data_IF_391149263674
#
_entry.id   IF_391149263674
#
_cell.length_a   1.000
_cell.length_b   1.000
_cell.length_c   1.000
_cell.angle_alpha   90.00
_cell.angle_beta   90.00
_cell.angle_gamma   90.00
#
_symmetry.space_group_name_H-M   'P 1'
#
loop_
_entity.id
_entity.type
_entity.pdbx_description
1 polymer ?
#
# COMPACT_ATOMS: atom_id res chain seq x y z
N UNK A 1 -24.00 1.70 -16.04
CA UNK A 1 -23.77 3.05 -16.81
C UNK A 1 -22.21 2.84 -16.45
N UNK A 2 -20.98 2.55 -16.75
CA UNK A 2 -19.73 2.44 -16.47
C UNK A 2 -18.52 2.67 -17.71
N UNK A 3 -18.93 3.49 -18.76
CA UNK A 3 -18.32 3.76 -20.05
C UNK A 3 -17.63 4.95 -20.62
N UNK A 4 -17.27 5.88 -20.03
CA UNK A 4 -16.69 7.40 -20.17
C UNK A 4 -15.76 7.07 -19.66
N UNK A 5 -14.64 6.05 -18.93
CA UNK A 5 -13.50 5.79 -18.13
C UNK A 5 -12.51 5.18 -18.76
N UNK A 6 -13.18 4.23 -19.51
CA UNK A 6 -12.02 3.16 -20.26
C UNK A 6 -11.37 3.78 -21.32
N UNK A 7 -11.69 4.73 -22.26
CA UNK A 7 -10.94 4.63 -23.09
C UNK A 7 -9.50 5.30 -23.30
N UNK A 8 -9.77 6.35 -22.43
CA UNK A 8 -8.41 7.03 -21.93
C UNK A 8 -6.99 7.03 -21.14
N UNK A 9 -7.53 6.19 -20.30
CA UNK A 9 -6.48 5.12 -19.02
C UNK A 9 -6.17 4.29 -19.19
N UNK A 10 -6.68 3.65 -20.02
CA UNK A 10 -6.20 1.62 -20.29
C UNK A 10 -6.71 1.30 -18.91
N UNK A 11 -6.84 1.36 -17.80
CA UNK A 11 -7.59 0.39 -16.58
C UNK A 11 -9.06 1.12 -16.59
N UNK A 12 -9.48 0.08 -15.68
CA UNK A 12 -10.97 0.93 -15.42
C UNK A 12 -11.22 1.37 -13.65
N UNK A 13 -11.85 2.29 -13.42
CA UNK A 13 -11.52 3.34 -12.43
C UNK A 13 -11.54 2.65 -11.40
N UNK A 14 -12.46 1.45 -11.17
CA UNK A 14 -11.89 0.80 -10.48
C UNK A 14 -10.66 0.48 -9.78
N UNK A 15 -9.72 -0.08 -11.25
CA UNK A 15 -8.35 -0.50 -11.01
C UNK A 15 -7.66 1.04 -10.11
N UNK A 16 -7.95 1.91 -10.81
CA UNK A 16 -7.67 3.33 -10.54
C UNK A 16 -7.31 3.66 -9.12
N UNK A 17 -8.59 3.28 -8.47
CA UNK A 17 -8.85 3.64 -7.16
C UNK A 17 -7.79 2.47 -6.50
N UNK A 18 -8.18 1.65 -6.50
CA UNK A 18 -7.41 0.78 -5.90
C UNK A 18 -5.90 1.15 -5.66
N UNK A 19 -5.00 1.00 -6.78
CA UNK A 19 -3.54 1.58 -7.14
C UNK A 19 -3.66 2.55 -6.11
N UNK A 20 -4.33 4.09 -6.45
CA UNK A 20 -4.52 4.92 -5.37
C UNK A 20 -4.47 4.85 -4.01
N UNK A 21 -5.31 3.82 -3.64
CA UNK A 21 -5.69 2.89 -2.09
C UNK A 21 -4.26 2.35 -2.12
N UNK A 22 -3.84 1.57 -2.44
CA UNK A 22 -2.45 0.92 -2.27
C UNK A 22 -1.06 1.54 -1.56
N UNK A 23 -1.44 2.69 -3.01
CA UNK A 23 -0.06 3.81 -2.68
C UNK A 23 -0.30 4.35 -1.63
N UNK A 24 -1.55 4.78 -0.59
CA UNK A 24 -1.45 5.66 0.51
C UNK A 24 -1.37 4.32 1.89
N UNK A 25 -1.66 3.54 1.37
CA UNK A 25 -1.40 2.04 2.49
C UNK A 25 -0.19 2.13 2.88
N UNK A 26 1.21 2.36 1.41
CA UNK A 26 2.41 2.41 1.14
C UNK A 26 2.99 3.03 2.14
N UNK A 27 2.34 4.63 1.91
CA UNK A 27 2.60 5.73 2.76
C UNK A 27 2.44 5.49 4.10
N UNK A 28 1.42 5.13 4.72
CA UNK A 28 1.43 4.79 5.97
C UNK A 28 2.14 3.71 6.78
N UNK A 29 2.46 2.81 5.78
CA UNK A 29 3.66 2.17 6.27
C UNK A 29 5.08 2.44 6.38
N UNK A 30 5.83 3.20 5.49
CA UNK A 30 6.63 4.27 6.08
C UNK A 30 6.35 5.16 7.09
N UNK A 31 5.33 5.72 7.62
CA UNK A 31 5.60 6.63 8.22
C UNK A 31 5.73 5.72 9.84
N UNK A 32 6.59 6.53 10.85
CA UNK A 32 6.79 5.62 11.66
C UNK A 32 6.11 6.01 12.97
N UNK A 33 4.87 7.49 12.86
CA UNK A 33 4.08 7.87 13.54
C UNK A 33 2.81 6.67 13.74
N UNK A 34 2.62 6.04 12.38
CA UNK A 34 1.83 4.88 12.23
C UNK A 34 2.02 3.26 12.59
N UNK A 35 3.50 3.34 13.01
CA UNK A 35 4.38 2.45 13.42
C UNK A 35 2.89 1.28 14.14
N UNK A 36 2.87 1.76 15.52
CA UNK A 36 2.06 1.48 15.97
C UNK A 36 0.35 0.33 15.63
N UNK A 37 -0.08 0.92 14.31
CA UNK A 37 -0.67 0.53 13.55
C UNK A 37 -0.57 -1.16 12.76
N UNK A 38 -1.39 -2.35 12.81
CA UNK A 38 -1.00 -3.05 12.58
C UNK A 38 -1.02 -3.02 10.75
N UNK A 39 -0.66 -3.60 10.15
CA UNK A 39 -0.90 -4.23 8.74
C UNK A 39 -2.15 -4.36 8.26
N UNK A 40 -3.49 -4.94 9.28
CA UNK A 40 -4.59 -5.20 9.31
C UNK A 40 -4.99 -3.83 9.13
N UNK A 41 -4.82 -2.95 9.87
CA UNK A 41 -6.07 -1.99 10.50
C UNK A 41 -5.52 -0.68 9.58
N UNK A 42 -4.16 -0.48 9.02
CA UNK A 42 -3.89 0.07 7.40
C UNK A 42 -4.65 -0.56 6.41
N UNK A 43 -4.95 -1.81 6.21
CA UNK A 43 -5.88 -2.28 5.50
C UNK A 43 -7.25 -2.15 5.16
N UNK A 44 -7.50 -1.75 6.60
CA UNK A 44 -9.09 -1.99 6.87
C UNK A 44 -9.02 -0.40 6.92
N UNK A 45 -8.43 0.24 7.13
CA UNK A 45 -9.26 2.14 7.24
C UNK A 45 -8.43 2.21 5.20
N UNK A 46 -8.26 2.02 4.36
CA UNK A 46 -7.92 2.16 3.44
C UNK A 46 -8.74 1.30 2.62
N UNK A 47 -9.86 0.45 2.90
CA UNK A 47 -11.00 -0.55 2.74
C UNK A 47 -10.98 -1.28 2.03
N UNK A 48 -9.75 -2.25 2.46
CA UNK A 48 -9.89 -4.01 2.06
C UNK A 48 -10.87 -4.36 3.36
N UNK A 49 -11.18 -5.47 2.40
CA UNK A 49 -12.12 -6.41 3.29
C UNK A 49 -11.33 -7.71 3.91
N UNK A 50 -10.16 -7.76 3.50
CA UNK A 50 -9.36 -8.60 4.24
C UNK A 50 -7.59 -8.43 3.95
N UNK A 51 -7.18 -9.00 4.97
CA UNK A 51 -5.56 -8.88 4.89
C UNK A 51 -4.53 -9.82 4.19
N UNK A 52 -5.34 -10.49 3.97
CA UNK A 52 -5.06 -11.65 2.91
C UNK A 52 -5.04 -11.03 1.36
N UNK A 53 -6.25 -11.11 0.81
CA UNK A 53 -6.08 -9.92 -0.65
C UNK A 53 -5.23 -8.84 -0.25
N UNK A 54 -5.19 -7.85 0.76
CA UNK A 54 -4.39 -6.79 0.85
C UNK A 54 -2.81 -7.21 0.23
N UNK A 55 -2.32 -8.10 1.68
CA UNK A 55 -0.59 -8.87 0.99
C UNK A 55 -0.52 -9.25 -0.29
N UNK A 56 -1.44 -9.71 -0.68
CA UNK A 56 -0.97 -10.41 -2.42
C UNK A 56 -1.59 -9.12 -3.39
N UNK A 57 -2.36 -8.06 -3.18
CA UNK A 57 -2.26 -7.23 -4.25
C UNK A 57 -1.06 -6.54 -3.84
N UNK A 58 -0.68 -6.05 -2.34
CA UNK A 58 0.45 -4.89 -2.35
C UNK A 58 2.12 -5.92 -2.79
N UNK A 59 1.64 -6.93 -2.58
CA UNK A 59 2.94 -7.64 -2.96
C UNK A 59 2.76 -7.87 -4.36
N UNK A 60 2.35 -8.13 -5.38
CA UNK A 60 1.70 -8.05 -6.56
C UNK A 60 2.41 -6.76 -7.11
N UNK A 61 2.14 -5.13 -6.48
CA UNK A 61 2.39 -4.70 -7.11
C UNK A 61 3.53 -3.29 -6.55
N UNK A 62 4.64 -4.14 -5.07
CA UNK A 62 5.44 -3.47 -4.87
C UNK A 62 6.57 -4.63 -5.08
N UNK A 63 6.30 -5.63 -5.34
CA UNK A 63 7.19 -6.57 -5.43
C UNK A 63 7.94 -7.55 -4.35
N UNK A 64 6.91 -6.80 -2.92
CA UNK A 64 7.36 -7.26 -1.50
C UNK A 64 6.50 -7.29 -0.78
N UNK A 65 6.23 -8.04 0.52
CA UNK A 65 4.96 -8.39 1.00
C UNK A 65 5.28 -6.65 1.84
N UNK A 66 3.82 -6.07 2.53
CA UNK A 66 3.70 -4.94 3.94
C UNK A 66 4.42 -5.17 4.22
N UNK A 67 4.78 -6.10 5.25
CA UNK A 67 5.53 -6.56 6.60
C UNK A 67 6.81 -6.06 6.10
N UNK A 68 7.71 -6.76 5.20
CA UNK A 68 9.20 -6.48 4.67
C UNK A 68 9.29 -4.83 4.10
N UNK A 69 8.32 -4.24 3.87
CA UNK A 69 8.40 -3.11 3.11
C UNK A 69 8.55 -2.24 4.06
N UNK A 70 7.45 -2.30 5.69
CA UNK A 70 7.99 -1.62 6.57
C UNK A 70 9.00 -1.87 7.49
N UNK A 71 9.41 -3.16 7.46
CA UNK A 71 10.70 -3.01 7.92
C UNK A 71 12.07 -2.10 6.61
N UNK A 72 11.58 -2.58 5.88
CA UNK A 72 13.21 -1.74 5.11
C UNK A 72 13.01 -0.43 4.69
N UNK A 73 11.61 0.32 5.35
CA UNK A 73 11.87 1.64 5.49
C UNK A 73 12.36 1.86 6.74
N UNK A 74 11.91 1.47 7.87
CA UNK A 74 12.17 1.41 9.18
C UNK A 74 14.30 1.24 9.39
N UNK A 75 14.39 0.41 8.62
CA UNK A 75 15.84 0.06 8.26
C UNK A 75 16.83 1.13 7.60
N UNK A 76 16.11 1.98 6.37
CA UNK A 76 16.67 2.51 5.42
C UNK A 76 17.27 4.19 6.64
N UNK A 77 16.62 4.33 7.52
CA UNK A 77 17.06 5.33 8.68
C UNK A 77 18.20 4.79 9.58
N UNK A 78 18.03 4.11 10.36
CA UNK A 78 19.03 3.11 11.20
C UNK A 78 20.89 3.43 10.21
N UNK A 79 20.08 3.21 8.77
CA UNK A 79 21.75 3.50 8.01
C UNK A 79 22.17 4.71 8.00
N UNK A 80 21.58 5.76 7.80
CA UNK A 80 21.76 7.22 7.94
C UNK A 80 22.48 8.07 9.47
N UNK A 81 22.21 7.77 10.50
CA UNK A 81 22.56 8.07 12.06
C UNK A 81 23.76 7.25 12.10
N UNK A 82 24.84 6.62 10.99
CA UNK A 82 26.10 6.20 11.26
C UNK A 82 27.35 6.54 10.77
N UNK A 83 27.13 7.67 9.87
CA UNK A 83 28.15 8.06 9.89
C UNK A 83 28.51 9.92 10.25
#
# INVERSE_FOLDING_TARGET
MHRAFQDELGCSVSEYIWQRRLSRCAEDLRNHEQAHRSLTEIAYAWGYGSSSHFSRHFKSTFGMSPRLFRETASDARVKSTAA
#
